data_IF_839444975447
#
_entry.id   IF_839444975447
#
_cell.length_a   1.000
_cell.length_b   1.000
_cell.length_c   1.000
_cell.angle_alpha   90.00
_cell.angle_beta   90.00
_cell.angle_gamma   90.00
#
_symmetry.space_group_name_H-M   'P 1'
#
loop_
_entity.id
_entity.type
_entity.pdbx_description
1 polymer ?
#
# COMPACT_ATOMS: atom_id res chain seq x y z
N UNK A 1 -1.12 22.15 -1.55
CA UNK A 1 -0.36 23.70 -1.89
C UNK A 1 -0.59 24.40 -0.65
N UNK A 2 -0.25 25.43 -0.31
CA UNK A 2 0.69 25.99 1.06
C UNK A 2 -0.54 27.02 0.71
N UNK A 3 -1.04 27.36 2.43
CA UNK A 3 -1.99 28.62 1.77
C UNK A 3 -1.33 29.75 1.72
N UNK A 4 -1.52 30.83 1.34
CA UNK A 4 -1.56 32.09 0.90
C UNK A 4 -2.10 32.73 1.88
N UNK A 5 -2.84 33.24 2.57
CA UNK A 5 -3.37 33.69 3.92
C UNK A 5 -2.25 33.78 4.77
N UNK A 6 -1.81 32.62 5.50
CA UNK A 6 -0.58 32.32 6.11
C UNK A 6 0.74 32.77 5.83
N UNK A 7 1.37 32.11 4.90
CA UNK A 7 3.06 32.55 4.25
C UNK A 7 2.57 33.43 2.94
N UNK A 8 2.39 34.71 3.08
CA UNK A 8 2.79 35.74 1.73
C UNK A 8 3.65 35.89 0.88
N UNK A 9 5.03 35.71 1.33
CA UNK A 9 6.35 35.73 0.94
C UNK A 9 7.32 34.45 0.17
N UNK A 10 7.56 33.96 -0.34
CA UNK A 10 8.82 33.16 -0.74
C UNK A 10 9.49 32.50 0.19
N UNK A 11 10.06 33.72 1.51
CA UNK A 11 10.88 33.43 2.90
C UNK A 11 10.17 32.46 3.60
N UNK A 12 8.91 32.65 4.11
CA UNK A 12 8.36 32.06 5.07
C UNK A 12 7.88 30.66 4.24
N UNK A 13 7.48 30.43 2.97
CA UNK A 13 6.59 29.21 2.57
C UNK A 13 8.24 28.56 2.35
N UNK A 14 9.15 28.70 2.19
CA UNK A 14 10.41 28.14 2.38
C UNK A 14 11.03 27.42 3.44
N UNK A 15 11.34 28.63 4.20
CA UNK A 15 11.57 28.28 5.74
C UNK A 15 10.44 27.05 6.61
N UNK A 16 9.47 27.86 6.11
CA UNK A 16 8.41 26.63 6.62
C UNK A 16 8.53 25.03 6.39
N UNK A 17 8.31 25.01 4.67
CA UNK A 17 8.73 23.49 4.32
C UNK A 17 9.57 23.01 4.86
N UNK A 18 10.87 23.84 4.97
CA UNK A 18 12.21 23.05 5.36
C UNK A 18 11.67 22.38 6.72
N UNK A 19 11.11 23.40 7.68
CA UNK A 19 11.05 22.67 9.19
C UNK A 19 10.18 21.65 9.05
N UNK A 20 9.08 21.36 8.28
CA UNK A 20 8.53 19.41 8.34
C UNK A 20 9.49 18.30 8.05
N UNK A 21 11.06 18.63 7.62
CA UNK A 21 12.01 17.94 6.44
C UNK A 21 12.33 17.50 7.74
N UNK A 22 11.96 16.51 8.95
CA UNK A 22 13.07 16.14 10.01
C UNK A 22 13.12 14.73 9.83
N UNK A 23 12.57 13.47 8.82
CA UNK A 23 13.21 12.12 8.84
C UNK A 23 13.96 11.99 7.95
N UNK A 24 15.19 10.80 7.91
CA UNK A 24 16.43 10.79 8.01
C UNK A 24 17.14 11.25 6.85
N UNK A 25 15.99 10.74 5.96
CA UNK A 25 16.43 10.87 3.97
C UNK A 25 16.52 12.00 3.72
N UNK A 26 15.16 12.90 4.64
CA UNK A 26 15.37 14.45 4.10
C UNK A 26 15.51 15.17 4.83
N UNK A 27 16.55 15.11 5.72
CA UNK A 27 17.16 15.74 7.06
C UNK A 27 18.55 16.85 6.47
N UNK A 28 19.38 15.62 6.01
CA UNK A 28 20.11 15.91 5.28
C UNK A 28 19.91 16.80 4.02
N UNK A 29 19.17 16.99 3.06
CA UNK A 29 18.93 17.93 1.99
C UNK A 29 19.04 18.84 2.86
N UNK A 30 17.43 19.06 3.67
CA UNK A 30 17.04 20.44 4.49
C UNK A 30 18.24 20.76 5.03
N UNK A 31 18.50 20.27 5.78
CA UNK A 31 20.10 20.91 6.50
C UNK A 31 20.90 21.80 5.03
N UNK A 32 21.31 21.20 4.26
CA UNK A 32 21.79 21.84 3.23
C UNK A 32 20.60 23.01 2.53
N UNK A 33 19.89 22.82 1.98
CA UNK A 33 18.85 23.99 1.45
C UNK A 33 18.92 24.97 2.41
N UNK A 34 18.38 25.07 4.17
CA UNK A 34 18.42 25.85 4.58
C UNK A 34 19.72 26.73 4.75
N UNK A 35 21.27 25.50 4.95
CA UNK A 35 21.85 27.03 4.91
C UNK A 35 22.49 27.20 4.11
N UNK A 36 22.46 26.96 2.40
CA UNK A 36 22.34 27.96 1.11
C UNK A 36 21.21 28.98 1.23
N UNK A 37 20.02 28.70 1.51
CA UNK A 37 19.18 29.74 1.78
C UNK A 37 19.25 31.03 2.41
N UNK A 38 20.04 30.55 3.78
CA UNK A 38 20.57 31.65 4.74
C UNK A 38 21.75 32.34 4.95
N UNK A 39 22.54 31.80 3.83
CA UNK A 39 23.84 32.06 3.01
C UNK A 39 23.53 33.42 2.26
N UNK A 40 22.62 32.87 1.06
CA UNK A 40 21.86 34.01 0.35
C UNK A 40 21.49 35.46 0.71
N UNK A 41 20.71 35.03 1.69
CA UNK A 41 19.74 36.43 2.71
C UNK A 41 21.18 37.26 3.85
N UNK A 42 21.99 36.25 4.01
CA UNK A 42 23.39 36.93 4.70
C UNK A 42 23.76 38.02 3.36
N UNK A 43 24.16 37.42 2.66
CA UNK A 43 25.01 38.29 1.08
C UNK A 43 24.20 39.51 0.50
N UNK A 44 22.53 39.30 0.81
CA UNK A 44 21.89 39.82 -0.01
C UNK A 44 21.60 41.60 1.41
N UNK A 45 21.91 40.96 2.61
CA UNK A 45 21.53 41.93 3.41
C UNK A 45 23.02 42.83 3.18
N UNK A 46 23.84 42.05 2.97
CA UNK A 46 25.74 43.42 3.22
C UNK A 46 25.80 43.54 1.59
N UNK A 47 24.57 43.54 0.52
CA UNK A 47 24.59 44.31 -0.81
C UNK A 47 24.39 45.87 -0.69
N UNK A 48 25.35 46.49 -1.33
CA UNK A 48 25.11 47.77 -1.29
C UNK A 48 23.82 48.41 -2.06
N UNK A 49 23.36 49.49 -2.17
CA UNK A 49 21.85 49.62 -2.86
C UNK A 49 22.47 50.28 -3.56
N UNK A 50 23.94 50.95 -4.02
CA UNK A 50 24.23 51.33 -5.46
C UNK A 50 24.74 50.35 -6.82
N UNK A 51 24.63 48.99 -6.49
CA UNK A 51 24.58 47.66 -6.99
C UNK A 51 24.11 47.64 -8.49
N UNK A 52 24.40 47.54 -9.05
CA UNK A 52 23.56 47.09 -10.88
C UNK A 52 22.45 45.78 -11.00
N UNK A 53 21.94 46.02 -11.56
CA UNK A 53 21.27 45.03 -11.61
C UNK A 53 21.39 43.43 -12.21
N UNK A 54 22.60 43.75 -12.78
CA UNK A 54 23.53 42.30 -13.27
C UNK A 54 24.09 41.81 -12.11
N UNK A 55 24.61 42.92 -11.28
CA UNK A 55 25.60 42.03 -9.92
C UNK A 55 24.50 42.29 -8.54
N UNK A 56 23.09 41.91 -8.89
CA UNK A 56 22.07 41.45 -7.55
C UNK A 56 21.71 40.50 -7.55
N UNK A 57 22.26 39.88 -5.73
CA UNK A 57 22.51 38.77 -5.37
C UNK A 57 20.30 38.52 -5.68
N UNK A 58 20.60 37.17 -6.03
CA UNK A 58 19.40 36.34 -6.40
C UNK A 58 19.22 35.54 -5.08
N UNK A 59 18.02 35.56 -4.66
CA UNK A 59 16.96 34.88 -3.59
C UNK A 59 16.01 34.17 -4.37
N UNK A 60 16.09 33.20 -3.78
CA UNK A 60 15.43 31.72 -4.44
C UNK A 60 14.15 31.78 -4.27
N UNK A 61 13.50 31.88 -4.74
CA UNK A 61 11.92 31.79 -5.45
C UNK A 61 11.44 30.54 -4.78
N UNK A 62 9.92 30.32 -4.50
CA UNK A 62 8.97 29.62 -4.37
C UNK A 62 8.77 28.78 -5.10
N UNK A 63 8.86 28.97 -6.13
CA UNK A 63 8.97 28.36 -8.05
C UNK A 63 10.25 27.44 -7.62
N UNK A 64 11.29 28.36 -8.11
CA UNK A 64 12.88 27.71 -7.95
C UNK A 64 12.76 26.70 -6.56
N UNK A 65 12.40 26.78 -5.51
CA UNK A 65 12.80 25.97 -3.92
C UNK A 65 11.65 24.78 -5.10
N UNK A 66 10.64 24.66 -5.19
CA UNK A 66 9.82 23.42 -5.85
C UNK A 66 10.48 23.03 -6.57
N UNK A 67 10.83 23.42 -7.65
CA UNK A 67 11.84 22.36 -8.65
C UNK A 67 12.46 21.74 -7.77
N UNK A 68 13.56 22.33 -7.49
CA UNK A 68 14.58 21.76 -6.96
C UNK A 68 14.41 20.77 -5.76
N UNK A 69 13.55 20.47 -4.59
CA UNK A 69 12.53 20.14 -3.99
C UNK A 69 11.77 18.61 -5.01
N UNK A 70 11.08 18.94 -6.29
CA UNK A 70 10.73 18.38 -6.84
C UNK A 70 12.29 16.98 -7.53
N UNK A 71 12.80 17.78 -7.99
CA UNK A 71 13.57 16.87 -7.93
C UNK A 71 14.98 16.23 -7.61
N UNK A 72 14.84 16.58 -5.96
CA UNK A 72 15.59 16.01 -4.92
C UNK A 72 14.93 15.09 -4.17
N UNK A 73 13.58 15.39 -4.07
CA UNK A 73 12.02 14.23 -3.99
C UNK A 73 11.61 14.47 -5.09
N UNK A 74 11.98 14.35 -6.49
CA UNK A 74 11.52 13.30 -7.27
C UNK A 74 11.54 11.84 -6.97
N UNK A 75 10.09 11.19 -6.52
CA UNK A 75 9.96 9.58 -6.65
C UNK A 75 10.98 9.21 -7.75
N UNK A 76 11.90 9.21 -7.42
CA UNK A 76 12.85 8.50 -8.89
C UNK A 76 12.08 7.49 -9.58
N UNK A 77 11.07 6.80 -8.97
CA UNK A 77 9.88 5.73 -9.67
C UNK A 77 8.96 5.73 -8.62
N UNK A 78 7.78 7.14 -8.75
CA UNK A 78 6.36 6.57 -8.34
C UNK A 78 5.84 5.57 -9.72
N UNK A 79 6.08 5.39 -10.75
CA UNK A 79 5.67 4.76 -11.57
C UNK A 79 6.84 3.49 -11.76
N UNK A 80 7.67 3.17 -11.22
CA UNK A 80 8.22 1.77 -11.36
C UNK A 80 8.28 1.38 -9.79
N UNK A 81 8.57 2.25 -8.79
CA UNK A 81 7.76 1.56 -7.42
C UNK A 81 6.56 1.45 -7.58
N UNK A 82 5.50 1.87 -7.98
CA UNK A 82 4.08 1.45 -8.24
C UNK A 82 4.18 0.17 -9.04
N UNK A 83 4.55 -0.10 -10.25
CA UNK A 83 4.67 -1.53 -10.44
C UNK A 83 5.31 -2.21 -9.88
N UNK A 84 6.44 -2.11 -9.10
CA UNK A 84 6.80 -3.11 -8.98
C UNK A 84 6.14 -3.64 -7.44
N UNK A 85 5.61 -2.61 -6.86
CA UNK A 85 4.59 -3.26 -5.67
C UNK A 85 3.43 -3.63 -6.02
N UNK A 86 2.92 -3.49 -7.75
CA UNK A 86 1.81 -4.12 -7.84
C UNK A 86 2.48 -5.45 -8.42
N UNK A 87 3.47 -5.59 -9.07
CA UNK A 87 3.82 -6.99 -9.79
C UNK A 87 3.99 -7.82 -7.98
N UNK A 88 4.45 -7.14 -7.13
CA UNK A 88 4.80 -8.33 -6.01
C UNK A 88 3.30 -7.76 -4.71
N UNK A 89 2.37 -7.47 -5.36
CA UNK A 89 1.20 -7.57 -4.66
C UNK A 89 0.73 -8.52 -4.70
N UNK A 90 0.37 -9.66 -3.72
CA UNK A 90 -0.52 -10.78 -3.46
C UNK A 90 -1.29 -10.33 -2.61
N UNK A 91 -2.52 -11.01 -2.94
CA UNK A 91 -3.50 -11.17 -1.92
C UNK A 91 -3.32 -12.19 -0.56
N UNK A 92 -2.64 -13.21 -0.96
CA UNK A 92 -2.37 -14.03 0.48
C UNK A 92 -3.26 -13.97 1.43
N UNK A 93 -2.91 -13.70 2.72
CA UNK A 93 -4.31 -14.13 3.60
C UNK A 93 -4.99 -13.04 3.99
N UNK A 94 -5.20 -11.48 3.41
CA UNK A 94 -5.49 -10.59 3.42
C UNK A 94 -6.94 -11.00 3.06
N UNK A 95 -8.13 -9.92 3.43
CA UNK A 95 -9.49 -9.94 3.31
C UNK A 95 -9.55 -9.25 2.03
N UNK A 96 -10.26 -9.32 0.60
CA UNK A 96 -10.70 -9.65 -0.25
C UNK A 96 -10.89 -7.68 -0.36
N UNK A 97 -11.44 -7.36 0.16
CA UNK A 97 -11.33 -5.41 -0.06
C UNK A 97 -10.48 -5.15 0.39
N UNK A 98 -9.45 -5.73 1.58
CA UNK A 98 -8.07 -5.10 1.34
C UNK A 98 -7.54 -5.48 0.15
N UNK A 99 -7.58 -6.27 -0.23
CA UNK A 99 -6.48 -6.38 -1.63
C UNK A 99 -6.88 -5.74 -2.58
N UNK A 100 -7.85 -5.09 -3.04
CA UNK A 100 -8.97 -4.58 -4.09
C UNK A 100 -8.32 -3.00 -3.69
N UNK A 101 -8.65 -2.68 -1.98
CA UNK A 101 -8.23 -1.22 -2.18
C UNK A 101 -6.28 -0.96 -1.87
N UNK A 102 -5.72 -1.70 -1.46
CA UNK A 102 -4.62 -1.91 -1.75
C UNK A 102 -4.01 -1.42 -3.51
N UNK A 103 -4.27 -2.36 -3.85
CA UNK A 103 -4.18 -2.59 -5.79
C UNK A 103 -4.87 -1.30 -6.18
N UNK A 104 -5.83 -0.75 -5.90
CA UNK A 104 -6.45 0.78 -6.53
C UNK A 104 -5.53 1.61 -6.01
N UNK A 105 -4.64 1.91 -4.75
CA UNK A 105 -3.84 2.85 -4.56
C UNK A 105 -2.97 2.90 -5.14
N UNK A 106 -2.04 1.40 -5.85
CA UNK A 106 -1.16 1.36 -6.73
C UNK A 106 -1.31 1.63 -7.99
N UNK A 107 -2.53 1.88 -8.54
CA UNK A 107 -3.29 2.01 -10.01
C UNK A 107 -3.94 3.28 -9.81
N UNK A 108 -3.57 4.83 -9.12
CA UNK A 108 -4.91 5.40 -9.48
C UNK A 108 -3.90 6.31 -9.96
N UNK A 109 -2.98 6.48 -10.33
CA UNK A 109 -2.28 7.34 -11.36
C UNK A 109 -1.60 6.42 -12.64
N UNK A 110 -1.88 5.35 -12.84
CA UNK A 110 -1.17 4.54 -13.94
C UNK A 110 -1.89 4.68 -15.19
N UNK A 111 -1.32 5.11 -16.24
CA UNK A 111 -2.11 4.63 -17.34
C UNK A 111 -2.25 3.47 -18.12
N UNK A 112 -2.57 2.29 -17.23
CA UNK A 112 -2.84 1.30 -17.50
C UNK A 112 -4.45 1.06 -18.25
N UNK A 113 -4.45 0.46 -19.07
CA UNK A 113 -6.04 -0.22 -19.42
C UNK A 113 -6.86 -1.25 -18.67
N UNK A 114 -7.66 -1.44 -18.70
CA UNK A 114 -8.52 -2.74 -18.12
C UNK A 114 -8.06 -3.86 -18.36
N UNK A 115 -7.98 -4.35 -19.69
CA UNK A 115 -6.79 -5.49 -19.63
C UNK A 115 -5.45 -5.85 -18.64
N UNK A 116 -5.10 -4.78 -18.92
CA UNK A 116 -3.25 -4.52 -18.06
C UNK A 116 -3.79 -4.89 -16.51
N UNK A 117 -4.66 -4.17 -16.06
CA UNK A 117 -4.93 -4.20 -14.68
C UNK A 117 -5.44 -5.39 -14.52
N UNK A 118 -6.36 -5.84 -15.18
CA UNK A 118 -6.81 -7.42 -15.31
C UNK A 118 -5.75 -8.73 -14.57
N UNK A 119 -5.03 -8.66 -15.65
CA UNK A 119 -3.83 -9.31 -15.77
C UNK A 119 -2.85 -8.85 -14.39
N UNK A 120 -2.76 -8.00 -14.36
CA UNK A 120 -2.14 -7.51 -12.65
C UNK A 120 -2.73 -8.09 -11.70
N UNK A 121 -4.11 -7.90 -11.46
CA UNK A 121 -5.24 -8.39 -10.50
C UNK A 121 -4.65 -9.62 -10.32
N UNK A 122 -5.28 -10.57 -11.31
CA UNK A 122 -5.25 -11.66 -11.73
C UNK A 122 -3.73 -12.53 -10.80
N UNK A 123 -2.96 -12.37 -11.28
CA UNK A 123 -1.43 -12.80 -10.85
C UNK A 123 -0.95 -12.41 -9.58
N UNK A 124 -2.03 -11.82 -8.88
CA UNK A 124 -1.61 -10.98 -7.38
C UNK A 124 -3.16 -12.36 -6.27
N UNK A 125 -3.79 -12.90 -6.99
CA UNK A 125 -5.05 -13.46 -6.28
C UNK A 125 -4.41 -14.75 -6.13
N UNK A 126 -4.90 -15.08 -4.67
CA UNK A 126 -4.89 -16.42 -3.99
C UNK A 126 -5.37 -17.64 -5.53
N UNK A 127 -4.48 -18.50 -5.46
CA UNK A 127 -4.81 -19.43 -6.31
C UNK A 127 -5.56 -20.27 -6.84
N UNK A 128 -6.72 -20.36 -5.89
CA UNK A 128 -8.33 -20.98 -5.47
C UNK A 128 -9.10 -20.09 -6.13
N UNK A 129 -8.80 -18.65 -5.87
CA UNK A 129 -9.91 -17.38 -6.19
C UNK A 129 -10.01 -17.63 -7.70
N UNK A 130 -8.27 -17.35 -8.04
CA UNK A 130 -8.25 -17.21 -9.80
C UNK A 130 -8.33 -18.13 -10.34
N UNK A 131 -8.55 -19.64 -9.84
CA UNK A 131 -9.24 -20.90 -10.97
C UNK A 131 -10.92 -21.02 -10.51
N UNK A 132 -11.41 -20.44 -9.68
CA UNK A 132 -13.11 -20.11 -9.53
C UNK A 132 -13.38 -18.63 -10.32
N UNK A 133 -11.93 -17.68 -10.72
CA UNK A 133 -12.73 -16.67 -11.99
C UNK A 133 -12.46 -17.19 -12.96
N UNK A 134 -11.79 -17.55 -13.07
CA UNK A 134 -11.16 -18.29 -14.90
C UNK A 134 -12.53 -19.09 -15.81
N UNK A 135 -13.64 -19.14 -15.02
CA UNK A 135 -14.87 -19.62 -15.40
C UNK A 135 -15.11 -18.87 -16.50
N UNK A 136 -15.63 -19.57 -17.63
CA UNK A 136 -16.53 -18.30 -19.02
C UNK A 136 -17.24 -16.72 -18.70
N UNK A 137 -17.54 -16.11 -19.44
CA UNK A 137 -17.93 -15.46 -19.57
C UNK A 137 -17.50 -14.26 -18.44
N UNK A 138 -15.94 -13.77 -18.86
CA UNK A 138 -15.17 -13.36 -18.24
C UNK A 138 -15.51 -11.47 -18.47
N UNK A 139 -15.68 -10.49 -17.17
CA UNK A 139 -15.68 -9.04 -17.33
C UNK A 139 -14.45 -8.30 -18.00
N UNK A 140 -15.03 -7.32 -18.71
CA UNK A 140 -13.76 -6.98 -19.22
C UNK A 140 -13.20 -5.48 -18.82
N UNK A 141 -13.67 -5.27 -17.42
CA UNK A 141 -13.07 -4.06 -16.67
C UNK A 141 -12.99 -4.32 -15.50
N UNK A 142 -11.99 -3.67 -14.53
CA UNK A 142 -11.73 -4.41 -13.62
C UNK A 142 -12.43 -4.09 -12.43
N UNK A 143 -13.47 -2.94 -12.19
CA UNK A 143 -14.45 -3.20 -11.89
C UNK A 143 -15.62 -4.46 -11.76
N UNK A 144 -15.58 -4.74 -12.84
CA UNK A 144 -16.63 -5.87 -12.48
C UNK A 144 -15.93 -7.50 -12.06
N UNK A 145 -14.02 -7.13 -12.33
CA UNK A 145 -13.29 -7.94 -12.03
C UNK A 145 -13.46 -8.07 -10.30
N UNK A 146 -13.61 -6.56 -10.11
CA UNK A 146 -13.46 -6.64 -7.74
C UNK A 146 -14.69 -7.01 -8.02
N UNK A 147 -16.17 -6.71 -8.31
CA UNK A 147 -17.53 -7.44 -7.68
C UNK A 147 -17.35 -8.70 -8.02
N UNK A 148 -16.81 -9.21 -9.01
CA UNK A 148 -16.90 -10.88 -9.47
C UNK A 148 -15.73 -11.26 -7.96
N UNK A 149 -14.84 -11.20 -8.22
CA UNK A 149 -13.91 -11.76 -6.74
C UNK A 149 -14.38 -11.40 -5.36
N UNK A 150 -15.17 -10.24 -4.73
CA UNK A 150 -15.79 -10.37 -3.74
C UNK A 150 -16.84 -11.10 -3.51
N UNK A 151 -18.18 -11.81 -4.65
CA UNK A 151 -19.16 -12.51 -4.71
C UNK A 151 -18.14 -13.96 -4.47
N UNK A 152 -17.42 -14.33 -4.96
CA UNK A 152 -16.40 -15.41 -4.94
C UNK A 152 -16.05 -15.97 -3.65
N UNK A 153 -15.45 -14.63 -3.25
CA UNK A 153 -14.48 -14.80 -1.66
C UNK A 153 -15.84 -14.76 -0.74
N UNK A 154 -16.72 -14.26 -0.92
CA UNK A 154 -18.06 -14.31 0.36
C UNK A 154 -18.82 -15.84 0.32
N UNK A 155 -18.75 -15.92 -1.01
CA UNK A 155 -19.25 -17.64 -1.62
C UNK A 155 -18.35 -18.48 -0.20
N UNK A 156 -17.26 -18.73 -0.72
CA UNK A 156 -15.69 -19.82 0.06
C UNK A 156 -15.78 -19.30 1.39
N UNK A 157 -16.33 -18.42 1.99
CA UNK A 157 -16.35 -18.20 3.26
C UNK A 157 -17.12 -18.51 3.52
N UNK A 158 -18.61 -18.58 3.36
CA UNK A 158 -19.97 -18.73 3.64
C UNK A 158 -19.48 -20.41 3.55
N UNK A 159 -19.23 -20.90 2.86
CA UNK A 159 -18.75 -22.27 2.80
C UNK A 159 -17.93 -22.84 3.63
N UNK A 160 -17.02 -22.25 3.94
CA UNK A 160 -15.75 -22.63 5.12
C UNK A 160 -16.77 -22.81 6.35
N UNK A 161 -17.94 -21.75 6.52
CA UNK A 161 -18.40 -21.56 7.88
C UNK A 161 -19.35 -22.18 8.20
N UNK A 162 -20.01 -23.23 6.89
CA UNK A 162 -20.85 -23.88 6.96
C UNK A 162 -20.25 -25.26 6.99
N UNK A 163 -19.40 -25.80 6.34
CA UNK A 163 -18.75 -26.92 6.60
C UNK A 163 -17.74 -27.22 8.43
N UNK A 164 -16.75 -25.52 8.37
CA UNK A 164 -16.36 -26.06 9.66
C UNK A 164 -17.41 -26.39 10.88
N UNK A 165 -18.73 -25.78 10.94
CA UNK A 165 -19.72 -25.73 11.93
C UNK A 165 -20.02 -27.07 11.70
N UNK A 166 -20.45 -27.77 10.18
CA UNK A 166 -20.71 -29.79 10.08
C UNK A 166 -20.02 -30.48 10.71
N UNK A 167 -18.13 -29.98 10.40
CA UNK A 167 -17.42 -30.67 11.42
C UNK A 167 -17.64 -31.00 13.19
N UNK A 168 -17.92 -29.54 13.26
CA UNK A 168 -18.31 -30.12 15.06
C UNK A 168 -19.89 -30.79 14.96
N UNK A 169 -20.45 -30.55 14.66
CA UNK A 169 -21.85 -31.61 14.48
C UNK A 169 -21.65 -33.16 14.18
N UNK A 170 -20.75 -33.65 13.82
CA UNK A 170 -20.10 -35.12 13.62
C UNK A 170 -19.53 -35.41 14.70
N UNK A 171 -19.73 -35.38 16.16
CA UNK A 171 -19.60 -36.69 16.94
C UNK A 171 -20.61 -37.02 17.97
N UNK A 172 -21.25 -37.94 17.49
CA UNK A 172 -21.20 -39.20 18.46
C UNK A 172 -20.96 -40.83 17.92
N UNK A 173 -20.00 -41.25 18.48
CA UNK A 173 -19.45 -42.68 18.46
C UNK A 173 -20.50 -43.23 20.01
N UNK A 174 -21.03 -43.89 19.34
CA UNK A 174 -21.70 -45.17 20.50
C UNK A 174 -20.71 -45.98 20.96
N UNK A 175 -20.38 -45.99 22.17
CA UNK A 175 -19.92 -47.24 22.56
C UNK A 175 -20.29 -48.43 22.98
N UNK A 176 -20.01 -49.04 21.92
CA UNK A 176 -20.66 -50.44 21.97
C UNK A 176 -19.20 -51.48 23.10
N UNK A 177 -19.80 -51.21 24.31
CA UNK A 177 -18.75 -51.93 25.25
C UNK A 177 -19.12 -53.60 25.32
N UNK A 178 -17.81 -54.43 23.77
CA UNK A 178 -17.67 -55.84 24.07
C UNK A 178 -17.14 -56.15 24.90
N UNK A 179 -18.05 -56.81 26.26
CA UNK A 179 -17.16 -57.56 27.22
C UNK A 179 -16.54 -58.83 26.62
N UNK A 180 -15.21 -58.73 27.13
CA UNK A 180 -14.60 -60.19 26.24
C UNK A 180 -14.57 -60.90 27.76
N UNK A 181 -15.27 -61.65 27.88
CA UNK A 181 -14.82 -63.14 28.90
C UNK A 181 -13.93 -63.39 28.87
N UNK A 182 -12.74 -63.01 29.79
CA UNK A 182 -11.52 -63.83 30.70
C UNK A 182 -11.81 -65.28 31.23
N UNK A 183 -11.60 -66.17 31.03
CA UNK A 183 -11.33 -67.39 31.13
C UNK A 183 -10.18 -67.32 32.96
N UNK A 184 -10.57 -67.53 33.61
CA UNK A 184 -9.91 -67.75 34.63
C UNK A 184 -10.84 -67.81 36.20
N UNK A 185 -11.47 -69.55 36.32
CA UNK A 185 -11.48 -69.98 37.35
C UNK A 185 -12.45 -71.35 37.25
N UNK A 186 -11.75 -71.81 36.63
CA UNK A 186 -12.40 -73.57 36.50
C UNK A 186 -11.45 -74.20 37.32
N UNK A 187 -11.90 -74.53 38.77
CA UNK A 187 -11.46 -75.36 39.90
C UNK A 187 -11.54 -75.93 40.98
N UNK A 188 -13.24 -75.84 41.60
CA UNK A 188 -13.05 -76.44 43.12
C UNK A 188 -13.85 -77.29 42.99
N UNK A 189 -14.03 -78.56 42.98
CA UNK A 189 -14.92 -80.26 43.05
C UNK A 189 -15.74 -80.90 42.35
N UNK A 190 -15.50 -82.12 42.01
CA UNK A 190 -16.27 -83.25 42.25
C UNK A 190 -17.42 -83.11 43.49
#
# INVERSE_FOLDING_TARGET
MANDTFYPNNKDKILFTLSYMKEIHAAKWMEAKTNEYKKSLKEKQAESTDAKPEDQIHLMTWEEFLDDFKKAFRLVDIGTDAWLKLKNLKQNKKHMDEYIMDFHLLTIDSEYNDRALIDHFMAGLHPLLKSCLSIPDQPNTIEEWHERARKYNNAWLTMMAIMGGERMKKTPKPETKVNRLSDAEAMEYH
#
